data_IF_007126531804
#
_entry.id   IF_007126531804
#
_cell.length_a   1.000
_cell.length_b   1.000
_cell.length_c   1.000
_cell.angle_alpha   90.00
_cell.angle_beta   90.00
_cell.angle_gamma   90.00
#
_symmetry.space_group_name_H-M   'P 1'
#
loop_
_entity.id
_entity.type
_entity.pdbx_description
1 polymer ?
#
# COMPACT_ATOMS: atom_id res chain seq x y z
N UNK A 1 -15.67 -10.72 -53.48
CA UNK A 1 -16.09 -10.90 -52.30
C UNK A 1 -16.45 -9.81 -51.46
N UNK A 2 -16.77 -8.47 -50.87
CA UNK A 2 -16.70 -7.58 -50.00
C UNK A 2 -17.91 -7.73 -49.28
N UNK A 3 -17.95 -7.52 -47.85
CA UNK A 3 -19.07 -7.72 -46.79
C UNK A 3 -18.93 -6.28 -45.95
N UNK A 4 -20.13 -5.34 -46.15
CA UNK A 4 -19.80 -4.01 -45.68
C UNK A 4 -19.73 -4.43 -43.85
N UNK A 5 -18.93 -3.64 -43.08
CA UNK A 5 -19.52 -3.36 -41.83
C UNK A 5 -20.95 -2.17 -41.42
N UNK A 6 -21.42 -2.74 -40.72
CA UNK A 6 -22.72 -1.95 -40.23
C UNK A 6 -22.47 -0.73 -39.32
N UNK A 7 -23.12 -0.02 -39.27
CA UNK A 7 -22.27 0.94 -37.81
C UNK A 7 -23.92 1.87 -37.65
N UNK A 8 -24.20 1.09 -36.61
CA UNK A 8 -25.32 0.95 -35.60
C UNK A 8 -25.09 2.69 -34.69
N UNK A 9 -25.33 3.35 -34.96
CA UNK A 9 -25.26 4.42 -34.11
C UNK A 9 -26.19 4.32 -32.91
N UNK A 10 -26.14 4.53 -31.82
CA UNK A 10 -27.59 4.65 -30.72
C UNK A 10 -27.16 5.60 -29.65
N UNK A 11 -28.55 6.21 -29.62
CA UNK A 11 -28.83 8.02 -29.23
C UNK A 11 -28.29 7.88 -27.52
N UNK A 12 -28.16 9.02 -27.14
CA UNK A 12 -27.96 9.66 -26.02
C UNK A 12 -29.61 10.20 -25.59
N UNK A 13 -29.87 9.78 -24.14
CA UNK A 13 -31.24 10.09 -23.38
C UNK A 13 -30.77 10.80 -22.41
N UNK A 14 -31.24 11.93 -21.93
CA UNK A 14 -30.94 12.95 -21.14
C UNK A 14 -32.33 12.87 -20.69
N UNK A 15 -32.20 13.09 -18.83
CA UNK A 15 -33.85 13.31 -18.19
C UNK A 15 -32.77 13.18 -16.51
N UNK A 16 -32.98 14.22 -16.03
CA UNK A 16 -34.11 15.55 -16.08
C UNK A 16 -34.70 15.39 -14.43
N UNK A 17 -34.61 16.09 -13.34
CA UNK A 17 -34.85 15.84 -12.26
C UNK A 17 -34.16 16.81 -11.48
N UNK A 18 -35.18 18.02 -11.29
CA UNK A 18 -35.21 18.83 -10.05
C UNK A 18 -35.83 18.65 -8.80
N UNK A 19 -35.70 18.48 -7.24
CA UNK A 19 -36.24 18.83 -6.72
C UNK A 19 -36.23 19.87 -5.75
N UNK A 20 -37.00 20.81 -5.61
CA UNK A 20 -37.34 22.00 -5.16
C UNK A 20 -37.81 21.81 -3.40
N UNK A 21 -37.05 21.61 -1.98
CA UNK A 21 -38.10 21.98 -1.04
C UNK A 21 -38.48 23.09 -0.08
N UNK A 22 -39.17 23.91 0.01
CA UNK A 22 -39.34 24.95 0.44
C UNK A 22 -40.29 24.62 1.71
N UNK A 23 -40.51 25.33 2.54
CA UNK A 23 -41.54 25.79 3.76
C UNK A 23 -41.01 24.98 5.14
N UNK A 24 -41.67 25.13 6.36
CA UNK A 24 -41.94 26.42 6.81
C UNK A 24 -41.34 25.99 8.39
N UNK A 25 -41.38 27.50 9.43
CA UNK A 25 -42.19 27.63 9.95
C UNK A 25 -41.76 28.73 11.19
N UNK A 26 -42.66 30.22 11.18
CA UNK A 26 -41.94 30.99 12.30
C UNK A 26 -42.71 31.02 13.20
N UNK A 27 -42.32 31.32 14.61
CA UNK A 27 -43.59 31.09 15.69
C UNK A 27 -42.97 32.28 16.34
N UNK A 28 -43.54 33.56 16.62
CA UNK A 28 -43.34 34.64 17.66
C UNK A 28 -43.61 34.46 19.17
N UNK A 29 -42.12 35.06 19.97
CA UNK A 29 -42.12 34.69 21.24
C UNK A 29 -41.55 36.32 21.57
N UNK A 30 -42.54 36.70 22.48
CA UNK A 30 -42.23 38.35 22.88
C UNK A 30 -40.86 38.36 23.49
N UNK A 31 -40.33 39.78 23.12
CA UNK A 31 -38.59 39.94 23.38
C UNK A 31 -38.62 40.39 24.81
N UNK A 32 -37.95 40.41 25.76
CA UNK A 32 -37.55 40.39 26.78
C UNK A 32 -36.73 41.10 26.51
N UNK A 33 -36.00 42.33 27.08
CA UNK A 33 -34.83 42.79 26.51
C UNK A 33 -33.61 41.84 27.19
N UNK A 34 -33.05 41.28 26.00
CA UNK A 34 -31.45 40.84 26.44
C UNK A 34 -30.73 41.41 27.48
N UNK A 35 -30.72 40.21 28.44
CA UNK A 35 -29.55 40.47 29.18
C UNK A 35 -28.15 40.97 28.65
N UNK A 36 -27.38 41.99 29.16
CA UNK A 36 -26.18 42.84 29.14
C UNK A 36 -25.46 41.14 28.67
N UNK A 37 -25.08 41.48 27.62
CA UNK A 37 -24.09 40.35 26.45
C UNK A 37 -23.01 40.17 27.74
N UNK A 38 -22.64 38.91 28.14
CA UNK A 38 -21.84 38.37 29.29
C UNK A 38 -20.56 38.70 28.47
N UNK A 39 -19.90 39.49 29.06
CA UNK A 39 -18.36 39.89 28.58
C UNK A 39 -17.83 38.61 28.01
N UNK A 40 -17.54 39.27 27.06
CA UNK A 40 -16.71 38.64 26.07
C UNK A 40 -15.48 37.32 26.55
N UNK A 41 -15.88 35.96 26.22
CA UNK A 41 -15.02 35.26 27.55
C UNK A 41 -13.48 35.31 26.75
N UNK A 42 -12.42 35.57 28.08
CA UNK A 42 -11.37 35.97 27.67
C UNK A 42 -10.86 35.20 26.11
N UNK A 43 -10.07 35.65 25.19
CA UNK A 43 -9.49 34.72 23.93
C UNK A 43 -8.79 33.62 24.76
N UNK A 44 -9.35 32.47 24.09
CA UNK A 44 -8.44 31.06 24.29
C UNK A 44 -7.04 31.38 24.45
N UNK A 45 -5.84 31.35 25.62
CA UNK A 45 -4.95 31.34 25.28
C UNK A 45 -4.03 30.56 24.14
N UNK A 46 -3.31 31.71 23.19
CA UNK A 46 -2.85 30.97 21.68
C UNK A 46 -2.38 29.83 21.78
N UNK A 47 -2.46 28.83 21.34
CA UNK A 47 -1.95 27.90 21.78
C UNK A 47 -0.73 28.02 21.24
N UNK A 48 0.16 27.12 22.02
CA UNK A 48 1.85 27.10 21.61
C UNK A 48 2.49 26.27 20.32
N UNK A 49 2.56 27.30 19.51
CA UNK A 49 3.53 26.71 18.30
C UNK A 49 3.97 25.64 18.76
N UNK A 50 3.59 24.25 17.75
CA UNK A 50 4.42 22.95 17.78
C UNK A 50 5.75 23.11 17.60
N UNK A 51 6.75 22.61 18.76
CA UNK A 51 7.69 22.97 18.57
C UNK A 51 8.46 21.41 17.85
N UNK A 52 8.97 21.59 16.13
CA UNK A 52 9.27 21.16 15.55
C UNK A 52 10.63 20.94 15.77
N UNK A 53 10.95 19.57 15.60
CA UNK A 53 12.72 19.47 15.83
C UNK A 53 13.67 19.85 14.98
N UNK A 54 14.93 20.47 15.13
CA UNK A 54 15.55 20.85 13.80
C UNK A 54 16.03 19.39 13.24
N UNK A 55 16.72 19.00 12.01
CA UNK A 55 16.73 17.93 11.16
C UNK A 55 18.47 18.18 11.90
N UNK A 56 18.84 16.18 12.15
CA UNK A 56 19.89 16.25 12.43
C UNK A 56 21.04 16.47 11.49
N UNK A 57 22.19 16.86 11.67
CA UNK A 57 23.60 17.12 11.09
C UNK A 57 23.55 15.54 10.12
N UNK A 58 23.15 14.80 9.28
CA UNK A 58 22.96 13.50 8.95
C UNK A 58 24.31 12.95 8.66
N UNK A 59 25.41 14.14 8.01
CA UNK A 59 26.97 14.01 7.89
C UNK A 59 27.49 13.56 9.01
N UNK A 60 27.63 14.37 9.75
CA UNK A 60 28.24 14.20 11.43
C UNK A 60 27.65 13.04 12.11
N UNK A 61 26.17 12.60 11.86
CA UNK A 61 25.77 11.50 12.51
C UNK A 61 26.65 10.08 11.53
N UNK A 62 26.31 10.13 10.60
CA UNK A 62 26.60 8.87 9.77
C UNK A 62 28.25 8.71 9.94
N UNK A 63 29.36 9.75 10.06
CA UNK A 63 30.45 9.52 10.49
C UNK A 63 30.59 8.85 11.83
N UNK A 64 29.97 9.19 12.68
CA UNK A 64 29.98 8.56 14.05
C UNK A 64 29.35 6.96 13.60
N UNK A 65 28.62 6.48 12.97
CA UNK A 65 28.29 5.32 12.43
C UNK A 65 29.67 4.23 12.35
N UNK A 66 30.17 3.01 12.98
CA UNK A 66 30.56 2.11 12.47
C UNK A 66 29.91 1.14 11.26
N UNK A 67 30.41 1.39 9.78
CA UNK A 67 30.14 0.83 8.77
C UNK A 67 31.01 0.73 7.70
N UNK A 68 30.61 -0.18 6.74
CA UNK A 68 31.52 -0.31 5.48
C UNK A 68 31.88 0.83 4.93
N UNK A 69 33.18 0.61 4.59
CA UNK A 69 33.57 1.89 4.06
C UNK A 69 33.62 2.45 2.49
N UNK A 70 32.71 1.20 1.81
CA UNK A 70 32.01 1.90 0.76
C UNK A 70 30.46 2.07 0.87
N UNK A 71 30.14 2.34 1.64
CA UNK A 71 28.85 2.96 2.03
C UNK A 71 29.22 4.66 2.20
N UNK A 72 28.28 5.16 1.32
CA UNK A 72 28.63 6.27 1.19
C UNK A 72 26.95 7.13 1.39
N UNK A 73 26.93 8.43 2.25
CA UNK A 73 25.81 9.48 2.02
C UNK A 73 26.06 10.21 0.89
N UNK A 74 24.74 10.47 -0.13
CA UNK A 74 24.73 11.56 -1.05
C UNK A 74 24.35 12.50 -0.13
N UNK A 75 24.22 14.20 -0.31
CA UNK A 75 23.91 15.35 -0.06
C UNK A 75 22.46 15.07 0.13
N UNK A 76 21.91 16.41 0.90
CA UNK A 76 20.81 16.74 0.71
C UNK A 76 19.99 16.23 1.30
N UNK A 77 20.15 14.92 2.48
CA UNK A 77 19.90 14.15 2.97
C UNK A 77 19.13 14.79 4.66
N UNK A 78 17.90 14.82 4.39
CA UNK A 78 17.26 15.86 6.19
C UNK A 78 16.40 14.54 6.62
N UNK A 79 16.80 14.87 7.69
CA UNK A 79 16.28 13.52 8.57
C UNK A 79 15.99 13.98 9.92
N UNK A 80 14.89 14.06 10.77
CA UNK A 80 14.98 13.97 12.10
C UNK A 80 15.38 12.91 13.06
N UNK A 81 14.87 11.69 12.87
CA UNK A 81 15.51 10.68 13.62
C UNK A 81 16.50 9.74 13.59
N UNK A 82 17.01 10.06 14.20
CA UNK A 82 19.31 9.32 14.31
C UNK A 82 18.76 7.95 14.16
N UNK A 83 17.81 7.05 14.59
CA UNK A 83 17.37 5.91 14.35
C UNK A 83 17.22 5.23 13.56
N UNK A 84 16.71 5.61 12.42
CA UNK A 84 16.67 5.36 11.36
C UNK A 84 17.51 5.67 10.39
N UNK A 85 18.14 6.85 10.36
CA UNK A 85 19.70 7.01 9.93
C UNK A 85 20.55 5.80 10.31
N UNK A 86 20.58 5.46 11.25
CA UNK A 86 21.59 4.40 11.94
C UNK A 86 21.36 2.91 11.48
N UNK A 87 19.91 2.38 11.38
CA UNK A 87 19.45 1.70 10.53
C UNK A 87 19.41 1.37 8.95
N UNK A 88 18.94 2.72 8.71
CA UNK A 88 19.74 2.45 7.20
C UNK A 88 21.21 2.48 6.58
N UNK A 89 21.81 3.20 7.10
CA UNK A 89 23.16 2.88 7.62
C UNK A 89 23.65 1.53 7.58
N UNK A 90 23.47 0.82 8.44
CA UNK A 90 23.53 -0.71 9.07
C UNK A 90 23.28 -1.61 7.28
N UNK A 91 22.06 -1.21 6.88
CA UNK A 91 21.28 -2.14 6.63
C UNK A 91 21.95 -2.13 5.21
N UNK A 92 22.25 -0.89 4.96
CA UNK A 92 22.69 -0.48 3.36
C UNK A 92 24.46 -1.55 3.33
N UNK A 93 24.79 -1.52 4.64
CA UNK A 93 26.69 -1.88 4.85
C UNK A 93 26.20 -3.39 5.02
N UNK A 94 25.44 -3.86 5.42
CA UNK A 94 25.20 -5.75 5.16
C UNK A 94 25.09 -6.29 3.77
N UNK A 95 24.22 -5.13 3.15
CA UNK A 95 23.87 -5.33 1.49
C UNK A 95 25.15 -5.42 0.85
N UNK A 96 26.05 -4.35 0.55
CA UNK A 96 27.56 -4.28 0.18
C UNK A 96 28.31 -5.14 0.65
N UNK A 97 28.13 -5.89 1.99
CA UNK A 97 29.21 -6.66 2.75
C UNK A 97 28.90 -8.21 2.06
N UNK A 98 27.93 -7.92 1.94
CA UNK A 98 27.27 -9.64 1.10
C UNK A 98 26.82 -10.13 3.04
N UNK A 99 26.61 -9.48 4.34
CA UNK A 99 26.19 -10.23 4.84
C UNK A 99 25.09 -10.35 5.46
N UNK A 100 24.54 -11.78 4.63
CA UNK A 100 22.93 -12.10 4.58
C UNK A 100 22.40 -12.35 6.06
N UNK A 101 23.39 -12.44 7.47
CA UNK A 101 22.91 -12.62 9.00
C UNK A 101 22.23 -11.46 9.38
N UNK A 102 23.78 -10.07 9.10
CA UNK A 102 23.33 -8.54 9.47
C UNK A 102 22.38 -7.98 8.92
N UNK A 103 21.60 -8.45 7.54
CA UNK A 103 20.56 -8.22 6.90
C UNK A 103 19.41 -8.14 6.91
N UNK A 104 19.78 -9.87 7.11
CA UNK A 104 18.39 -10.24 7.88
C UNK A 104 17.79 -9.74 9.31
N UNK A 105 18.77 -9.52 10.06
CA UNK A 105 18.15 -8.91 11.19
C UNK A 105 17.28 -7.41 11.22
N UNK A 106 18.15 -6.80 10.29
CA UNK A 106 17.52 -5.31 9.73
C UNK A 106 16.11 -5.48 8.62
N UNK A 107 15.48 -6.95 8.64
CA UNK A 107 15.12 -6.97 7.26
C UNK A 107 13.08 -7.57 8.35
N UNK A 108 12.21 -7.07 7.26
CA UNK A 108 10.72 -7.58 7.94
C UNK A 108 10.83 -8.96 7.88
N UNK A 109 9.86 -9.51 8.20
CA UNK A 109 9.96 -11.27 7.82
C UNK A 109 9.38 -11.83 6.74
N UNK A 110 8.65 -10.65 5.73
CA UNK A 110 8.56 -10.78 4.74
C UNK A 110 10.22 -10.81 3.55
N UNK A 111 10.49 -10.02 3.73
CA UNK A 111 11.97 -9.66 3.11
C UNK A 111 12.91 -10.97 3.79
N UNK A 112 13.12 -10.97 5.14
CA UNK A 112 13.74 -12.22 5.66
C UNK A 112 13.59 -13.26 4.89
N UNK A 113 12.17 -14.11 4.88
CA UNK A 113 11.94 -15.47 3.94
C UNK A 113 12.30 -15.15 2.23
N UNK A 114 12.42 -14.11 1.86
CA UNK A 114 12.41 -14.01 0.44
C UNK A 114 14.51 -14.26 0.12
N UNK A 115 15.32 -13.25 1.33
CA UNK A 115 16.82 -13.62 1.89
C UNK A 115 16.93 -14.69 2.14
N UNK A 116 16.22 -15.23 2.85
CA UNK A 116 16.50 -17.24 3.27
C UNK A 116 16.42 -17.79 1.76
N UNK A 117 15.30 -17.47 1.08
CA UNK A 117 15.62 -18.41 -0.62
C UNK A 117 16.82 -17.98 -1.19
N UNK A 118 17.04 -16.74 -1.03
CA UNK A 118 18.23 -16.47 -2.06
C UNK A 118 19.56 -17.12 -1.23
N UNK A 119 19.65 -17.00 -0.44
CA UNK A 119 20.64 -17.79 0.94
C UNK A 119 20.94 -19.23 0.35
N UNK A 120 19.79 -19.83 0.46
CA UNK A 120 19.59 -20.83 0.76
C UNK A 120 19.88 -21.42 -1.29
N UNK A 121 19.71 -21.08 -2.32
CA UNK A 121 20.49 -20.96 -3.89
C UNK A 121 21.70 -20.92 -4.10
N UNK A 122 22.27 -19.74 -3.34
CA UNK A 122 22.97 -19.33 -3.37
C UNK A 122 23.07 -17.90 -4.26
N UNK A 123 22.00 -17.04 -4.86
CA UNK A 123 21.49 -15.58 -5.49
C UNK A 123 21.92 -14.81 -4.55
N UNK A 124 21.91 -14.84 -3.19
CA UNK A 124 22.30 -13.77 -2.59
C UNK A 124 24.07 -13.43 -2.58
N UNK A 125 24.82 -14.46 -2.72
CA UNK A 125 26.11 -14.65 -2.82
C UNK A 125 26.75 -13.99 -4.43
N UNK A 126 26.33 -14.50 -5.33
CA UNK A 126 26.07 -14.41 -6.56
C UNK A 126 25.70 -12.71 -6.80
N UNK A 127 24.69 -12.82 -6.19
CA UNK A 127 24.27 -10.88 -6.24
C UNK A 127 25.23 -9.75 -5.60
N UNK A 128 25.95 -10.25 -4.79
CA UNK A 128 26.57 -9.10 -3.79
C UNK A 128 28.03 -9.55 -3.91
N UNK A 129 28.57 -9.90 -4.45
CA UNK A 129 29.97 -10.59 -4.43
C UNK A 129 30.89 -9.51 -5.73
N UNK A 130 29.64 -8.89 -6.49
CA UNK A 130 30.36 -8.08 -7.54
C UNK A 130 30.25 -6.24 -7.10
N UNK A 131 29.32 -6.30 -5.84
CA UNK A 131 29.28 -4.79 -5.25
C UNK A 131 30.38 -3.67 -4.95
N UNK A 132 30.78 -2.82 -5.65
CA UNK A 132 32.26 -1.83 -5.10
C UNK A 132 31.65 -1.20 -3.98
N UNK A 133 30.28 -0.72 -4.11
CA UNK A 133 30.19 0.36 -3.15
C UNK A 133 28.60 0.32 -2.87
N UNK A 134 27.83 1.38 -2.40
CA UNK A 134 26.59 1.71 -1.63
C UNK A 134 26.71 2.84 -1.79
N UNK A 135 25.52 3.83 -2.20
CA UNK A 135 25.38 5.50 -2.10
C UNK A 135 23.73 5.68 -1.47
N UNK A 136 23.13 5.61 -0.17
CA UNK A 136 22.28 6.48 0.61
C UNK A 136 21.82 8.07 -0.61
N UNK A 137 21.13 7.40 -1.82
CA UNK A 137 20.75 8.50 -2.15
C UNK A 137 19.18 9.42 -2.03
N UNK A 138 18.69 8.48 -0.98
CA UNK A 138 17.31 9.01 -0.80
C UNK A 138 17.38 8.45 0.63
N UNK A 139 17.02 9.30 1.53
CA UNK A 139 16.53 8.87 3.10
C UNK A 139 15.10 9.98 3.56
N UNK A 140 13.72 9.31 3.72
CA UNK A 140 12.93 10.28 4.20
C UNK A 140 12.36 9.48 5.66
N UNK A 141 11.17 9.71 6.23
CA UNK A 141 10.99 9.65 7.46
C UNK A 141 9.29 10.34 7.48
N UNK A 142 8.65 9.07 8.14
CA UNK A 142 6.94 9.61 7.84
C UNK A 142 6.78 9.38 9.35
N UNK A 143 5.88 10.16 10.49
CA UNK A 143 5.57 11.63 10.09
C UNK A 143 7.24 12.28 9.84
N UNK A 144 7.15 13.63 8.62
CA UNK A 144 7.84 14.21 8.38
C UNK A 144 8.36 15.38 9.87
N UNK A 145 9.86 15.82 9.94
CA UNK A 145 10.10 16.53 10.85
C UNK A 145 10.37 16.18 12.46
N UNK A 146 9.51 14.38 12.97
CA UNK A 146 9.28 14.08 14.17
C UNK A 146 10.91 13.17 14.30
N UNK A 147 11.20 13.30 15.99
CA UNK A 147 12.45 12.91 16.29
C UNK A 147 11.83 11.65 16.56
N UNK A 148 10.90 11.16 16.24
CA UNK A 148 10.19 9.64 16.34
C UNK A 148 9.66 9.00 15.04
N UNK A 149 10.36 8.73 14.41
CA UNK A 149 9.80 8.37 12.81
C UNK A 149 9.18 6.80 13.18
N UNK A 150 7.50 6.53 12.41
CA UNK A 150 7.62 4.89 12.83
C UNK A 150 7.52 4.43 11.05
N UNK A 151 7.64 5.10 10.43
CA UNK A 151 8.01 4.71 8.65
C UNK A 151 8.99 4.89 7.76
N UNK A 152 9.93 4.55 7.63
CA UNK A 152 10.89 5.59 6.09
C UNK A 152 10.80 4.89 4.97
N UNK A 153 11.67 5.56 4.04
CA UNK A 153 11.47 5.56 2.85
C UNK A 153 13.36 5.35 2.55
N UNK A 154 13.86 4.35 2.42
CA UNK A 154 15.30 4.10 1.68
C UNK A 154 15.42 3.57 0.42
N UNK A 155 16.60 4.85 -0.42
CA UNK A 155 17.10 4.62 -2.10
C UNK A 155 18.31 4.55 -1.51
N UNK A 156 19.13 3.09 -1.94
CA UNK A 156 20.07 3.25 -2.15
C UNK A 156 20.59 2.88 -3.78
N UNK A 157 21.55 3.63 -4.04
CA UNK A 157 22.54 3.20 -5.34
C UNK A 157 23.69 2.26 -4.69
N UNK A 158 23.11 1.07 -5.89
CA UNK A 158 24.46 0.10 -5.71
C UNK A 158 25.00 -0.08 -6.81
N UNK A 159 26.35 0.45 -6.72
CA UNK A 159 27.69 0.06 -7.75
C UNK A 159 28.04 -1.23 -7.97
N UNK A 160 28.29 -1.35 -9.43
CA UNK A 160 28.73 -2.30 -9.86
C UNK A 160 29.65 -2.62 -10.78
N UNK A 161 30.66 -3.31 -11.43
CA UNK A 161 31.74 -2.87 -12.20
C UNK A 161 30.43 -2.20 -13.81
N UNK A 162 29.71 -3.01 -14.02
CA UNK A 162 28.64 -2.92 -15.19
C UNK A 162 28.40 -1.48 -15.33
N UNK A 163 27.73 -0.76 -13.88
CA UNK A 163 27.34 0.58 -13.62
C UNK A 163 26.47 0.42 -12.06
N UNK A 164 25.78 1.49 -12.07
CA UNK A 164 24.86 1.61 -10.85
C UNK A 164 23.50 2.01 -10.86
N UNK A 165 22.43 1.31 -10.11
CA UNK A 165 21.45 1.12 -10.01
C UNK A 165 20.40 1.49 -8.88
N UNK A 166 19.02 1.36 -8.55
CA UNK A 166 18.79 2.16 -7.48
C UNK A 166 17.75 0.65 -6.81
N UNK A 167 17.67 0.48 -5.46
CA UNK A 167 16.54 -0.05 -5.13
C UNK A 167 16.13 0.88 -4.08
N UNK A 168 15.02 0.88 -3.74
CA UNK A 168 13.95 1.18 -2.74
C UNK A 168 13.55 0.17 -1.82
N UNK A 169 13.54 0.52 -0.50
CA UNK A 169 13.32 -0.43 0.65
C UNK A 169 12.33 0.37 1.42
N UNK A 170 10.89 0.16 1.99
CA UNK A 170 10.57 0.80 3.43
C UNK A 170 11.11 0.35 4.33
N UNK A 171 11.31 1.50 5.41
CA UNK A 171 11.46 1.36 6.63
C UNK A 171 10.32 1.27 7.72
N UNK A 172 10.16 0.33 8.19
CA UNK A 172 8.70 0.31 9.70
C UNK A 172 9.96 -0.01 10.75
N UNK A 173 9.45 0.89 11.94
CA UNK A 173 9.65 0.77 13.14
C UNK A 173 9.02 0.22 14.10
N UNK A 174 9.60 -1.05 14.81
CA UNK A 174 8.80 -2.07 15.45
C UNK A 174 9.88 -1.69 16.85
N UNK A 175 9.38 -0.97 17.92
CA UNK A 175 9.59 -0.94 19.08
C UNK A 175 10.89 0.11 18.87
N UNK A 176 11.81 0.19 19.61
CA UNK A 176 12.97 0.96 19.08
C UNK A 176 13.70 0.40 18.37
N UNK A 177 13.59 -0.01 17.49
CA UNK A 177 14.03 -0.89 16.05
C UNK A 177 13.71 -0.88 14.72
N UNK A 178 14.39 -0.37 13.65
CA UNK A 178 13.82 -0.72 12.18
C UNK A 178 13.57 -2.08 11.57
N UNK A 179 13.28 -2.03 10.82
CA UNK A 179 13.22 -2.93 9.85
C UNK A 179 12.70 -2.83 8.42
N UNK A 180 13.81 -3.48 7.55
CA UNK A 180 13.69 -3.16 5.84
C UNK A 180 12.71 -3.92 4.82
N UNK A 181 11.90 -3.65 4.36
CA UNK A 181 11.25 -4.93 3.64
C UNK A 181 10.38 -4.06 2.21
N UNK A 182 10.07 -4.64 1.09
CA UNK A 182 9.25 -4.35 0.01
C UNK A 182 10.41 -3.68 -0.98
N UNK A 183 10.89 -4.43 -1.25
CA UNK A 183 12.25 -3.96 -2.21
C UNK A 183 11.30 -3.80 -3.36
N UNK A 184 11.69 -2.62 -4.32
CA UNK A 184 11.49 -2.52 -5.49
C UNK A 184 12.45 -2.11 -6.18
N UNK A 185 12.66 -2.84 -6.97
CA UNK A 185 13.61 -2.27 -8.39
C UNK A 185 12.88 -0.93 -8.54
N UNK A 186 13.73 0.17 -8.44
CA UNK A 186 12.74 1.71 -8.74
C UNK A 186 13.40 1.83 -10.54
N UNK A 187 13.86 0.60 -11.37
CA UNK A 187 13.76 0.55 -12.90
C UNK A 187 14.88 0.20 -13.30
N UNK A 188 14.56 -0.35 -14.70
CA UNK A 188 16.06 -0.06 -15.13
C UNK A 188 17.37 0.33 -15.57
N UNK A 189 17.12 1.69 -15.32
CA UNK A 189 18.22 2.59 -15.83
C UNK A 189 19.04 2.43 -14.70
N UNK A 190 20.54 2.27 -15.37
CA UNK A 190 21.49 2.09 -15.08
C UNK A 190 22.39 3.51 -15.39
N UNK A 191 22.99 3.88 -14.03
CA UNK A 191 24.51 5.35 -14.48
C UNK A 191 25.39 4.60 -14.62
N UNK A 192 26.49 5.25 -15.01
CA UNK A 192 28.09 4.96 -15.16
C UNK A 192 28.53 5.26 -13.50
N UNK A 193 27.40 5.70 -12.34
CA UNK A 193 28.58 6.08 -11.03
C UNK A 193 27.05 6.09 -9.84
N UNK A 194 27.15 5.18 -9.23
CA UNK A 194 26.46 6.03 -7.90
C UNK A 194 26.13 6.93 -7.89
N UNK A 195 27.17 7.80 -7.77
CA UNK A 195 27.06 9.36 -7.00
C UNK A 195 26.34 10.40 -8.22
N UNK A 196 26.28 9.67 -9.25
CA UNK A 196 25.10 10.50 -10.62
C UNK A 196 23.74 9.94 -10.66
N UNK A 197 23.56 9.55 -9.60
CA UNK A 197 21.94 9.61 -8.68
C UNK A 197 21.71 10.77 -7.86
N UNK A 198 22.88 11.44 -7.20
CA UNK A 198 22.93 12.56 -6.45
C UNK A 198 21.90 13.53 -6.49
N UNK A 199 21.22 13.89 -5.71
CA UNK A 199 19.96 15.44 -5.76
C UNK A 199 19.25 15.34 -6.26
N UNK A 200 18.66 13.66 -7.31
CA UNK A 200 17.41 13.24 -7.72
C UNK A 200 16.08 13.27 -6.53
N UNK A 201 15.29 14.16 -6.80
CA UNK A 201 13.47 13.41 -6.21
C UNK A 201 13.40 12.38 -5.82
N UNK A 202 12.20 11.83 -5.29
CA UNK A 202 12.08 10.60 -5.39
C UNK A 202 10.92 10.79 -6.90
N UNK A 203 10.15 11.39 -7.04
CA UNK A 203 9.67 11.35 -8.17
C UNK A 203 10.64 11.30 -9.36
N UNK A 204 11.80 11.71 -9.76
CA UNK A 204 12.29 11.25 -10.36
C UNK A 204 13.29 10.05 -10.38
N UNK A 205 13.34 9.03 -9.17
CA UNK A 205 13.54 8.13 -8.70
C UNK A 205 13.11 7.47 -9.55
N UNK A 206 11.66 7.55 -9.01
CA UNK A 206 10.16 6.54 -10.18
C UNK A 206 10.26 6.44 -11.39
N UNK A 207 10.30 7.62 -11.84
CA UNK A 207 10.21 7.82 -13.45
C UNK A 207 11.67 7.59 -13.74
N UNK A 208 12.64 7.44 -13.44
CA UNK A 208 13.76 7.37 -13.75
C UNK A 208 14.32 5.73 -14.39
N UNK A 209 13.00 4.95 -13.32
CA UNK A 209 12.72 3.58 -13.55
C UNK A 209 12.70 2.96 -14.99
N UNK A 210 11.75 3.47 -15.83
CA UNK A 210 11.72 3.15 -17.28
C UNK A 210 10.26 2.69 -16.83
N UNK A 211 8.82 2.93 -17.59
CA UNK A 211 7.51 2.30 -17.37
C UNK A 211 7.20 0.53 -16.97
N UNK A 212 8.54 0.14 -16.93
CA UNK A 212 8.38 -1.12 -16.78
C UNK A 212 8.71 -2.22 -15.91
N UNK A 213 9.16 -2.06 -14.37
CA UNK A 213 9.12 -2.25 -13.15
C UNK A 213 7.22 -2.31 -12.65
N UNK A 214 6.87 -3.46 -12.01
CA UNK A 214 5.88 -2.94 -11.59
C UNK A 214 6.58 -1.61 -10.19
N UNK A 215 5.73 -0.34 -11.04
CA UNK A 215 5.42 0.58 -10.36
C UNK A 215 4.54 -0.14 -8.79
N UNK A 216 5.25 0.21 -7.67
CA UNK A 216 4.26 0.63 -6.34
C UNK A 216 3.26 1.66 -6.68
N UNK A 217 2.70 1.19 -7.41
CA UNK A 217 1.81 1.71 -7.78
C UNK A 217 1.07 3.01 -6.82
N UNK A 218 1.38 3.93 -6.52
CA UNK A 218 0.74 4.67 -5.49
C UNK A 218 -0.62 4.23 -4.86
N UNK A 219 -0.89 4.27 -3.62
CA UNK A 219 -1.91 3.29 -2.72
C UNK A 219 -3.12 3.55 -3.85
N UNK A 220 -3.49 4.17 -4.17
CA UNK A 220 -4.42 4.55 -4.97
C UNK A 220 -4.55 3.99 -6.40
N UNK A 221 -3.57 3.62 -6.72
CA UNK A 221 -3.04 2.86 -8.36
C UNK A 221 -2.47 1.22 -7.78
N UNK A 222 -2.23 1.14 -6.58
CA UNK A 222 -1.90 -0.38 -5.81
C UNK A 222 -3.56 -0.66 -5.82
N UNK A 223 -4.28 0.10 -4.90
CA UNK A 223 -5.98 -0.25 -5.37
C UNK A 223 -6.76 -0.51 -6.18
N UNK A 224 -6.39 0.11 -7.17
CA UNK A 224 -6.85 0.04 -8.53
C UNK A 224 -6.77 -1.36 -9.14
N UNK A 225 -4.92 -1.85 -8.93
CA UNK A 225 -4.68 -2.73 -9.54
C UNK A 225 -5.54 -4.18 -8.85
N UNK A 226 -4.88 -3.91 -7.77
CA UNK A 226 -5.56 -4.84 -6.66
C UNK A 226 -7.26 -5.25 -6.74
N UNK A 227 -7.96 -3.98 -6.92
CA UNK A 227 -9.16 -3.85 -6.98
C UNK A 227 -9.69 -4.74 -8.17
N UNK A 228 -8.86 -4.39 -9.72
CA UNK A 228 -9.20 -4.27 -11.02
C UNK A 228 -8.77 -6.00 -11.24
N UNK A 229 -7.82 -6.78 -10.48
CA UNK A 229 -7.63 -8.14 -10.04
C UNK A 229 -9.02 -8.83 -9.51
N UNK A 230 -9.28 -8.14 -8.38
CA UNK A 230 -10.50 -8.46 -7.59
C UNK A 230 -11.91 -8.67 -8.45
N UNK A 231 -12.25 -7.71 -8.93
CA UNK A 231 -13.08 -7.13 -9.98
C UNK A 231 -12.99 -8.64 -10.91
N UNK A 232 -12.40 -8.92 -11.51
CA UNK A 232 -11.74 -10.43 -12.94
C UNK A 232 -12.38 -11.46 -12.15
N UNK A 233 -12.08 -11.95 -10.75
CA UNK A 233 -13.28 -12.97 -9.77
C UNK A 233 -14.02 -12.62 -9.79
N UNK A 234 -14.88 -11.68 -10.10
CA UNK A 234 -16.01 -11.39 -9.59
C UNK A 234 -16.66 -11.94 -11.31
N UNK A 235 -16.38 -11.77 -12.61
CA UNK A 235 -17.41 -12.37 -13.13
C UNK A 235 -18.60 -13.54 -13.00
N UNK A 236 -19.20 -13.23 -13.45
CA UNK A 236 -20.43 -13.96 -13.18
C UNK A 236 -21.44 -13.85 -11.71
N UNK A 237 -20.82 -13.03 -10.60
CA UNK A 237 -21.37 -12.88 -9.83
C UNK A 237 -22.86 -12.70 -9.83
N UNK A 238 -24.36 -13.41 -9.34
CA UNK A 238 -25.50 -13.38 -9.69
C UNK A 238 -26.20 -13.29 -8.18
N UNK A 239 -25.82 -13.79 -7.18
CA UNK A 239 -26.36 -14.12 -6.11
C UNK A 239 -25.94 -13.19 -4.99
N UNK A 240 -26.57 -12.97 -3.55
CA UNK A 240 -26.22 -12.15 -2.50
C UNK A 240 -24.84 -12.61 -2.28
N UNK A 241 -24.94 -13.72 -1.45
CA UNK A 241 -24.03 -14.22 -1.00
C UNK A 241 -22.63 -14.12 -1.79
N UNK A 242 -22.26 -14.77 -2.99
CA UNK A 242 -21.33 -14.99 -3.73
C UNK A 242 -20.56 -13.41 -3.83
N UNK A 243 -21.60 -12.37 -4.09
CA UNK A 243 -21.53 -10.95 -4.03
C UNK A 243 -20.88 -10.39 -2.43
N UNK A 244 -21.47 -10.79 -1.60
CA UNK A 244 -20.77 -10.10 0.15
C UNK A 244 -19.51 -11.53 0.04
N UNK A 245 -19.08 -12.43 -0.26
CA UNK A 245 -17.50 -13.20 -0.23
C UNK A 245 -16.92 -12.32 -0.91
N UNK A 246 -17.08 -12.10 -1.88
CA UNK A 246 -16.07 -11.84 -3.28
C UNK A 246 -15.43 -10.47 -2.31
N UNK A 247 -16.50 -9.60 -2.35
CA UNK A 247 -16.61 -7.85 -2.06
C UNK A 247 -15.97 -8.54 -0.69
N UNK A 248 -16.26 -8.58 0.39
CA UNK A 248 -15.94 -9.49 1.63
C UNK A 248 -14.19 -9.26 1.79
N UNK A 249 -14.23 -10.44 1.22
CA UNK A 249 -12.49 -10.52 0.99
C UNK A 249 -11.90 -9.45 0.15
N UNK A 250 -11.97 -9.30 -0.60
CA UNK A 250 -11.66 -8.30 -1.53
C UNK A 250 -11.24 -6.97 -0.19
N UNK A 251 -12.12 -6.74 0.38
CA UNK A 251 -11.82 -5.53 1.31
C UNK A 251 -11.30 -5.81 2.40
N UNK A 252 -11.11 -7.07 3.32
CA UNK A 252 -9.96 -7.61 4.05
C UNK A 252 -8.55 -7.28 3.35
N UNK A 253 -8.53 -8.09 2.05
CA UNK A 253 -6.86 -8.19 1.82
C UNK A 253 -6.47 -7.02 1.54
N UNK A 254 -7.15 -5.83 1.00
CA UNK A 254 -6.58 -4.64 0.66
C UNK A 254 -6.48 -3.87 2.07
N UNK A 255 -7.20 -4.31 2.85
CA UNK A 255 -7.24 -3.84 4.43
C UNK A 255 -5.26 -4.35 5.18
N UNK A 256 -5.84 -5.43 4.81
CA UNK A 256 -4.74 -6.30 5.28
C UNK A 256 -3.00 -5.91 4.78
N UNK A 257 -3.19 -5.17 3.24
CA UNK A 257 -2.54 -4.73 2.68
C UNK A 257 -1.40 -3.23 2.80
N UNK A 258 -2.72 -2.70 3.83
CA UNK A 258 -2.97 -1.31 4.25
C UNK A 258 -3.18 -0.44 3.15
N UNK A 259 -4.09 -1.02 2.30
CA UNK A 259 -4.92 -0.39 1.51
C UNK A 259 -5.92 0.08 1.82
N UNK A 260 -6.38 1.64 1.79
CA UNK A 260 -8.02 2.14 2.38
C UNK A 260 -8.12 2.21 0.92
N UNK A 261 -9.39 1.25 0.61
CA UNK A 261 -10.10 1.23 -0.52
C UNK A 261 -11.29 1.91 -0.14
N UNK A 262 -11.95 3.12 -1.09
CA UNK A 262 -13.09 3.90 -0.67
C UNK A 262 -14.34 2.91 -0.96
N UNK A 263 -15.28 2.78 -0.17
CA UNK A 263 -16.37 1.31 -0.49
C UNK A 263 -17.01 1.35 -1.84
N UNK A 264 -17.04 2.97 -2.32
CA UNK A 264 -17.97 2.99 -3.76
C UNK A 264 -16.90 3.16 -4.59
N UNK A 265 -15.74 2.54 -4.49
CA UNK A 265 -14.97 2.77 -6.00
C UNK A 265 -14.41 1.17 -5.91
N UNK A 266 -14.45 0.13 -4.69
CA UNK A 266 -14.85 -1.28 -5.18
C UNK A 266 -16.33 -1.12 -5.65
N UNK A 267 -17.32 -0.79 -5.15
CA UNK A 267 -18.37 -0.99 -6.15
C UNK A 267 -18.11 -0.54 -7.70
N UNK A 268 -17.69 0.38 -7.86
CA UNK A 268 -17.71 0.95 -9.33
C UNK A 268 -16.76 0.47 -9.85
N UNK A 269 -15.63 -0.39 -9.54
CA UNK A 269 -14.62 -1.33 -9.88
C UNK A 269 -15.39 -2.93 -10.75
N UNK A 270 -15.84 -3.32 -9.77
CA UNK A 270 -17.12 -4.84 -9.58
C UNK A 270 -17.94 -4.31 -11.10
N UNK A 271 -18.60 -3.37 -10.57
CA UNK A 271 -19.38 -3.03 -11.95
C UNK A 271 -19.04 -2.66 -13.18
N UNK A 272 -17.58 -2.44 -13.43
CA UNK A 272 -17.27 -2.57 -14.92
C UNK A 272 -17.00 -3.93 -15.51
N UNK A 273 -16.82 -4.79 -14.54
CA UNK A 273 -16.26 -6.59 -15.06
C UNK A 273 -17.60 -6.84 -15.09
N UNK A 274 -18.42 -6.74 -13.92
CA UNK A 274 -19.81 -7.56 -13.36
C UNK A 274 -21.10 -7.01 -15.04
N UNK A 275 -20.88 -6.40 -15.52
CA UNK A 275 -22.01 -6.00 -16.21
C UNK A 275 -23.15 -5.24 -15.52
N UNK A 276 -23.01 -5.21 -13.92
CA UNK A 276 -23.99 -4.38 -13.39
C UNK A 276 -23.83 -2.89 -12.93
N UNK A 277 -24.75 -2.44 -12.37
CA UNK A 277 -24.19 -1.12 -11.88
C UNK A 277 -23.39 -0.98 -10.22
N UNK A 278 -23.02 -0.34 -10.35
CA UNK A 278 -22.67 -0.24 -8.70
C UNK A 278 -23.61 0.14 -7.56
N UNK A 279 -24.46 0.55 -8.06
CA UNK A 279 -25.97 0.75 -6.98
C UNK A 279 -26.50 -0.72 -6.61
N UNK A 280 -26.70 -1.96 -7.64
CA UNK A 280 -26.80 -3.37 -7.82
C UNK A 280 -26.18 -3.99 -6.91
N UNK A 281 -24.78 -3.85 -7.23
CA UNK A 281 -23.89 -4.67 -6.58
C UNK A 281 -23.87 -4.30 -4.97
N UNK A 282 -24.14 -3.21 -4.40
CA UNK A 282 -23.98 -2.38 -3.33
C UNK A 282 -25.53 -2.98 -2.33
N UNK A 283 -26.53 -3.14 -3.25
CA UNK A 283 -27.85 -3.60 -3.09
C UNK A 283 -27.88 -5.27 -2.89
N UNK A 284 -27.10 -5.80 -3.62
CA UNK A 284 -26.19 -7.75 -3.79
C UNK A 284 -25.84 -7.93 -2.20
N UNK A 285 -24.82 -7.13 -2.02
CA UNK A 285 -23.67 -6.99 -1.13
C UNK A 285 -24.39 -7.16 0.14
N UNK A 286 -25.36 -6.07 0.47
CA UNK A 286 -25.92 -5.60 1.65
C UNK A 286 -27.47 -7.02 1.91
N UNK A 287 -27.64 -7.35 0.97
CA UNK A 287 -28.59 -8.77 0.60
C UNK A 287 -27.50 -9.60 1.30
N UNK A 288 -26.40 -10.10 1.13
CA UNK A 288 -25.53 -11.18 1.18
C UNK A 288 -25.02 -11.08 2.72
N UNK A 289 -24.47 -9.95 2.92
CA UNK A 289 -24.50 -9.85 4.43
C UNK A 289 -25.67 -9.97 5.69
N UNK A 290 -26.88 -9.83 5.04
CA UNK A 290 -28.46 -9.87 6.14
C UNK A 290 -28.27 -11.59 5.79
N UNK A 291 -28.07 -12.27 4.78
CA UNK A 291 -27.73 -13.64 4.68
C UNK A 291 -26.85 -14.07 5.25
N UNK A 292 -26.16 -13.60 5.43
CA UNK A 292 -25.05 -14.32 6.31
C UNK A 292 -25.06 -13.91 8.06
N UNK A 293 -25.90 -12.74 8.20
CA UNK A 293 -26.06 -12.72 9.64
C UNK A 293 -27.16 -13.56 9.65
N UNK A 294 -28.26 -14.24 8.73
CA UNK A 294 -29.08 -15.59 9.04
C UNK A 294 -28.30 -16.77 9.26
N UNK A 295 -26.95 -17.08 8.93
CA UNK A 295 -26.26 -18.30 8.86
C UNK A 295 -26.81 -19.12 7.41
N UNK A 296 -26.81 -18.44 6.54
CA UNK A 296 -27.07 -18.64 4.95
C UNK A 296 -25.41 -18.22 4.11
N UNK A 297 -24.48 -19.14 4.30
CA UNK A 297 -23.58 -18.41 3.55
C UNK A 297 -23.16 -19.45 2.52
N UNK A 298 -22.08 -18.98 1.52
CA UNK A 298 -21.52 -19.68 0.46
C UNK A 298 -21.10 -21.35 1.08
N UNK A 299 -21.28 -21.68 0.12
CA UNK A 299 -20.80 -23.60 0.05
C UNK A 299 -19.39 -23.47 0.24
N UNK A 300 -18.65 -24.21 1.09
CA UNK A 300 -17.05 -23.93 0.67
C UNK A 300 -16.38 -24.15 -0.22
N UNK A 301 -17.12 -25.71 -1.00
CA UNK A 301 -16.84 -25.76 -2.24
C UNK A 301 -16.57 -24.02 -3.50
N UNK A 302 -18.07 -23.73 -3.42
CA UNK A 302 -18.12 -22.09 -4.28
C UNK A 302 -17.32 -21.70 -3.95
N UNK A 303 -16.92 -21.49 -2.30
CA UNK A 303 -15.90 -20.83 -1.62
C UNK A 303 -14.54 -20.73 -2.19
N UNK A 304 -14.02 -21.60 -1.97
CA UNK A 304 -12.49 -22.09 -3.04
C UNK A 304 -12.79 -21.93 -4.62
N UNK A 305 -13.66 -21.92 -5.18
CA UNK A 305 -13.69 -21.71 -6.71
C UNK A 305 -13.22 -20.05 -6.61
N UNK A 306 -14.16 -19.22 -6.02
CA UNK A 306 -14.09 -17.78 -5.95
C UNK A 306 -12.87 -17.66 -5.19
N UNK A 307 -12.00 -17.87 -4.19
CA UNK A 307 -10.61 -17.56 -4.03
C UNK A 307 -9.47 -18.06 -5.28
N UNK A 308 -9.98 -19.46 -6.05
CA UNK A 308 -8.95 -20.19 -6.98
C UNK A 308 -9.48 -18.75 -8.00
N UNK A 309 -10.46 -18.10 -8.38
CA UNK A 309 -10.57 -16.86 -8.83
C UNK A 309 -10.01 -15.92 -8.75
N UNK A 310 -9.83 -15.23 -7.41
CA UNK A 310 -9.20 -13.90 -6.86
C UNK A 310 -8.09 -14.55 -7.14
N UNK A 311 -7.02 -15.86 -6.46
CA UNK A 311 -5.53 -15.53 -6.82
C UNK A 311 -5.29 -15.85 -8.37
N UNK A 312 -6.29 -15.75 -9.08
CA UNK A 312 -5.77 -16.21 -10.93
C UNK A 312 -6.01 -14.52 -11.56
N UNK A 313 -6.85 -14.10 -10.82
CA UNK A 313 -6.74 -13.09 -11.29
C UNK A 313 -6.15 -11.30 -10.91
N UNK A 314 -5.46 -12.00 -9.77
CA UNK A 314 -4.87 -11.13 -8.81
C UNK A 314 -2.68 -11.21 -9.27
N UNK A 315 -2.48 -12.19 -10.18
CA UNK A 315 -1.00 -11.70 -11.42
C UNK A 315 0.00 -11.98 -9.64
N UNK A 316 1.03 -11.30 -10.37
CA UNK A 316 1.97 -11.11 -9.08
C UNK A 316 1.60 -10.96 -7.62
N UNK A 317 0.77 -9.81 -7.70
CA UNK A 317 -0.04 -9.82 -6.22
C UNK A 317 -0.69 -10.69 -5.06
N UNK A 318 -1.37 -11.42 -6.08
CA UNK A 318 -2.26 -12.53 -5.46
C UNK A 318 -1.22 -14.01 -5.00
N UNK A 319 0.34 -13.80 -5.75
CA UNK A 319 1.18 -14.75 -5.50
C UNK A 319 1.73 -14.87 -4.17
N UNK A 320 1.79 -13.67 -3.99
CA UNK A 320 2.66 -12.23 -2.43
C UNK A 320 1.59 -12.78 -1.54
N UNK A 321 -0.16 -13.13 -1.76
CA UNK A 321 -1.05 -13.10 -0.59
C UNK A 321 -0.64 -14.39 -0.28
N UNK A 322 -0.29 -15.06 1.23
CA UNK A 322 -0.23 -16.19 1.64
C UNK A 322 -2.05 -16.77 2.02
N UNK A 323 -2.01 -18.39 2.04
CA UNK A 323 -2.72 -18.97 2.11
C UNK A 323 -3.54 -18.47 3.69
N UNK A 324 -2.81 -17.98 4.66
CA UNK A 324 -3.08 -17.74 6.12
C UNK A 324 -3.99 -16.47 5.87
N UNK A 325 -3.49 -15.56 4.74
CA UNK A 325 -3.98 -14.28 4.99
C UNK A 325 -5.43 -14.18 4.10
N UNK A 326 -5.49 -15.12 3.21
CA UNK A 326 -6.83 -15.62 2.57
C UNK A 326 -7.51 -15.98 3.41
N UNK A 327 -7.18 -17.07 4.86
CA UNK A 327 -8.38 -17.61 5.40
C UNK A 327 -8.44 -15.99 6.20
N UNK A 328 -7.85 -15.73 6.82
CA UNK A 328 -7.98 -14.74 7.63
C UNK A 328 -9.09 -13.77 7.25
N UNK A 329 -8.91 -13.19 6.04
CA UNK A 329 -9.68 -12.56 5.31
C UNK A 329 -10.94 -13.05 5.30
N UNK A 330 -11.10 -13.99 4.45
CA UNK A 330 -12.68 -14.74 4.87
C UNK A 330 -13.36 -14.96 6.28
N UNK A 331 -12.65 -15.63 7.33
CA UNK A 331 -12.81 -15.61 8.77
C UNK A 331 -13.56 -13.79 9.03
N UNK A 332 -12.48 -12.96 8.77
CA UNK A 332 -13.05 -11.44 9.09
C UNK A 332 -14.49 -11.10 8.47
N UNK A 333 -14.41 -11.65 7.12
CA UNK A 333 -15.38 -11.27 5.95
C UNK A 333 -16.61 -11.72 6.61
N UNK A 334 -16.82 -13.21 7.03
CA UNK A 334 -18.01 -13.86 7.27
C UNK A 334 -18.25 -13.89 8.83
N UNK A 335 -17.96 -13.31 9.52
CA UNK A 335 -17.64 -13.29 11.16
C UNK A 335 -17.39 -14.53 11.19
N UNK A 336 -16.38 -15.52 11.40
CA UNK A 336 -16.78 -17.16 11.51
C UNK A 336 -15.07 -17.24 11.89
N UNK A 337 -15.10 -18.62 12.81
CA UNK A 337 -13.65 -18.77 13.31
C UNK A 337 -12.91 -19.30 12.12
N UNK A 338 -11.54 -19.09 12.49
CA UNK A 338 -10.35 -19.10 11.23
C UNK A 338 -10.06 -20.38 11.14
N UNK A 339 -10.54 -21.79 11.98
CA UNK A 339 -10.31 -23.24 11.73
C UNK A 339 -11.51 -23.49 10.83
N UNK A 340 -13.13 -22.39 10.93
CA UNK A 340 -13.73 -22.79 9.92
C UNK A 340 -13.34 -22.23 8.63
N UNK A 341 -13.04 -20.97 8.64
CA UNK A 341 -12.82 -20.21 7.44
C UNK A 341 -11.67 -21.01 6.54
N UNK A 342 -10.86 -22.01 6.94
CA UNK A 342 -9.89 -22.70 6.28
C UNK A 342 -10.45 -23.52 4.95
N UNK A 343 -11.71 -24.09 5.61
CA UNK A 343 -12.51 -25.05 4.43
C UNK A 343 -13.08 -24.34 3.21
N UNK A 344 -12.29 -22.97 2.90
CA UNK A 344 -13.27 -21.96 1.82
C UNK A 344 -11.63 -21.94 0.93
N UNK A 345 -10.79 -22.17 1.66
CA UNK A 345 -9.30 -22.03 1.14
C UNK A 345 -8.59 -23.28 0.87
N UNK A 346 -8.61 -24.12 1.98
CA UNK A 346 -7.48 -25.87 1.57
C UNK A 346 -8.79 -26.17 1.11
N UNK A 347 -8.42 -27.49 0.20
CA UNK A 347 -9.02 -29.01 -0.21
C UNK A 347 -8.56 -29.66 1.45
N UNK A 348 -10.39 -30.29 1.28
CA UNK A 348 -9.70 -31.37 2.37
C UNK A 348 -8.99 -32.79 2.50
#
# INVERSE_FOLDING_TARGET
MTRPLDRGRMALALTGGAVMIAGLLALGCGEEPPPPPPPPPPPPPKAAEPIIPDPIDAMAAFRSIDVDDRVTLGPGIEINDRSLLEAATKFTGALVAGDDFAASELMTDSARQTLDAMTGDGAWYEATEDLEAARIVYLDQSPPHEAEANAGTLVVAMQSPDGAYLLRWEGERSGSSWAFGGSADIGDAERASAGEWDGMSLVEYENAGGSGAPTRLGSEAAAAGATDALAGAASGLSEPDEVFFVIGVARQLTKGLGIEVNDDTIYERFAQTTGKSASELKSLYERGKTENEQGKRLDPEEGRSHVAAIRAAGGPLAAAISDEQIISAVAAAYGIPVSEARDYVVAP
#
